data_IF_968357162526
#
_entry.id   IF_968357162526
#
_cell.length_a   1.000
_cell.length_b   1.000
_cell.length_c   1.000
_cell.angle_alpha   90.00
_cell.angle_beta   90.00
_cell.angle_gamma   90.00
#
_symmetry.space_group_name_H-M   'P 1'
#
loop_
_entity.id
_entity.type
_entity.pdbx_description
1 polymer ?
#
# COMPACT_ATOMS: atom_id res chain seq x y z
N UNK A 1 6.31 -59.55 13.58
CA UNK A 1 6.44 -58.48 14.75
C UNK A 1 8.06 -58.04 14.73
N UNK A 2 8.62 -57.79 13.86
CA UNK A 2 9.66 -57.01 13.91
C UNK A 2 9.70 -55.52 13.72
N UNK A 3 8.98 -54.82 12.36
CA UNK A 3 8.59 -53.79 11.67
C UNK A 3 8.44 -52.98 13.03
N UNK A 4 7.56 -53.19 14.41
CA UNK A 4 7.44 -52.40 15.06
C UNK A 4 8.41 -51.89 15.99
N UNK A 5 9.73 -52.45 16.13
CA UNK A 5 10.93 -52.05 16.94
C UNK A 5 11.52 -51.35 15.89
N UNK A 6 11.81 -51.43 14.74
CA UNK A 6 12.79 -50.08 14.14
C UNK A 6 12.24 -48.93 13.94
N UNK A 7 11.03 -48.84 13.43
CA UNK A 7 10.41 -47.18 13.80
C UNK A 7 10.57 -46.39 15.33
N UNK A 8 10.32 -47.17 16.19
CA UNK A 8 10.88 -46.79 17.32
C UNK A 8 12.25 -46.23 17.36
N UNK A 9 13.10 -47.37 17.16
CA UNK A 9 14.53 -46.43 17.47
C UNK A 9 14.65 -45.41 16.50
N UNK A 10 13.95 -44.92 15.01
CA UNK A 10 14.44 -44.15 14.65
C UNK A 10 13.78 -42.48 15.11
N UNK A 11 12.46 -43.00 15.64
CA UNK A 11 12.13 -42.01 16.05
C UNK A 11 12.46 -41.74 17.05
N UNK A 12 13.33 -42.11 18.64
CA UNK A 12 14.28 -42.09 19.65
C UNK A 12 15.03 -41.41 19.13
N UNK A 13 16.27 -42.14 18.24
CA UNK A 13 17.41 -41.56 17.33
C UNK A 13 16.91 -39.98 17.14
N UNK A 14 15.90 -39.37 16.47
CA UNK A 14 15.21 -37.95 15.81
C UNK A 14 15.53 -37.22 16.96
N UNK A 15 14.39 -37.14 18.19
CA UNK A 15 14.43 -37.07 19.50
C UNK A 15 15.62 -36.44 20.32
N UNK A 16 16.05 -37.47 20.14
CA UNK A 16 17.89 -37.36 21.03
C UNK A 16 18.46 -36.68 20.22
N UNK A 17 18.61 -36.55 18.95
CA UNK A 17 19.36 -35.33 17.99
C UNK A 17 19.02 -34.19 18.35
N UNK A 18 17.50 -33.95 17.71
CA UNK A 18 17.39 -32.30 18.69
C UNK A 18 17.36 -32.12 19.67
N UNK A 19 17.41 -32.74 21.03
CA UNK A 19 17.46 -32.48 22.32
C UNK A 19 18.97 -32.67 22.62
N UNK A 20 19.62 -32.93 21.66
CA UNK A 20 21.31 -33.01 21.74
C UNK A 20 21.46 -31.48 21.16
N UNK A 21 20.96 -31.11 19.91
CA UNK A 21 21.15 -29.69 18.89
C UNK A 21 20.44 -28.73 19.21
N UNK A 22 19.64 -29.00 20.52
CA UNK A 22 18.43 -27.80 20.44
C UNK A 22 18.85 -26.24 20.75
N UNK A 23 20.55 -26.00 20.80
CA UNK A 23 21.42 -24.64 20.62
C UNK A 23 21.11 -24.26 19.21
N UNK A 24 21.51 -25.41 18.18
CA UNK A 24 22.47 -24.85 17.07
C UNK A 24 20.08 -24.98 16.34
N UNK A 25 19.29 -25.62 16.68
CA UNK A 25 18.38 -25.40 16.16
C UNK A 25 17.19 -24.08 16.48
N UNK A 26 17.78 -23.76 17.86
CA UNK A 26 17.70 -22.27 17.85
C UNK A 26 18.31 -21.21 17.31
N UNK A 27 19.38 -21.08 16.68
CA UNK A 27 20.35 -20.58 16.14
C UNK A 27 19.71 -20.32 14.94
N UNK A 28 19.38 -21.76 14.38
CA UNK A 28 19.07 -21.46 12.84
C UNK A 28 17.45 -21.23 12.87
N UNK A 29 16.46 -21.30 13.21
CA UNK A 29 15.30 -20.44 13.76
C UNK A 29 15.60 -18.94 13.68
N UNK A 30 16.36 -18.55 14.92
CA UNK A 30 16.35 -17.18 14.85
C UNK A 30 17.00 -16.87 13.11
N UNK A 31 17.93 -17.23 12.71
CA UNK A 31 18.44 -16.82 11.12
C UNK A 31 17.35 -16.90 10.14
N UNK A 32 16.90 -17.89 9.87
CA UNK A 32 15.32 -17.82 9.48
C UNK A 32 14.32 -16.29 9.55
N UNK A 33 14.16 -16.61 10.86
CA UNK A 33 13.30 -15.07 11.52
C UNK A 33 13.90 -13.80 11.13
N UNK A 34 15.12 -13.80 11.06
CA UNK A 34 15.97 -12.45 10.53
C UNK A 34 15.90 -12.59 8.99
N UNK A 35 15.88 -13.72 7.85
CA UNK A 35 15.93 -13.62 6.43
C UNK A 35 14.35 -13.07 6.54
N UNK A 36 13.31 -13.78 6.92
CA UNK A 36 11.64 -13.64 6.95
C UNK A 36 12.05 -12.09 6.82
N UNK A 37 12.39 -11.62 8.17
CA UNK A 37 11.59 -9.87 8.43
C UNK A 37 12.74 -9.32 7.35
N UNK A 38 13.72 -9.70 6.70
CA UNK A 38 14.39 -8.38 5.60
C UNK A 38 13.64 -9.24 4.37
N UNK A 39 12.87 -10.52 4.16
CA UNK A 39 12.71 -10.50 3.28
C UNK A 39 10.71 -9.30 3.04
N UNK A 40 10.33 -9.42 4.04
CA UNK A 40 9.26 -8.43 4.06
C UNK A 40 9.04 -7.64 3.43
N UNK A 41 10.06 -6.62 3.67
CA UNK A 41 9.84 -5.22 2.78
C UNK A 41 10.17 -5.59 0.80
N UNK A 42 10.17 -6.78 0.71
CA UNK A 42 10.44 -7.62 -1.12
C UNK A 42 9.26 -7.99 -1.06
N UNK A 43 8.19 -7.95 -0.48
CA UNK A 43 6.27 -8.88 -0.84
C UNK A 43 5.78 -7.13 -1.06
N UNK A 44 5.49 -7.12 -2.12
CA UNK A 44 4.12 -6.05 -2.60
C UNK A 44 3.23 -6.83 -2.45
N UNK A 45 2.16 -6.94 -2.04
CA UNK A 45 0.42 -6.85 -1.64
C UNK A 45 0.36 -6.83 -3.32
N UNK A 46 -0.25 -7.40 -4.16
CA UNK A 46 -1.00 -6.69 -5.74
C UNK A 46 -2.03 -7.36 -5.10
N UNK A 47 -2.98 -6.01 -4.84
CA UNK A 47 -4.77 -6.22 -4.38
C UNK A 47 -5.38 -6.10 -5.74
N UNK A 48 -4.74 -5.88 -7.11
CA UNK A 48 -5.34 -6.28 -8.27
C UNK A 48 -5.62 -7.29 -8.83
N UNK A 49 -7.06 -7.39 -8.47
CA UNK A 49 -7.94 -9.07 -8.97
C UNK A 49 -8.25 -9.28 -10.25
N UNK A 50 -7.59 -8.25 -10.75
CA UNK A 50 -7.93 -8.67 -12.46
C UNK A 50 -6.55 -9.17 -13.31
N UNK A 51 -5.13 -8.73 -12.50
CA UNK A 51 -4.50 -10.09 -13.30
C UNK A 51 -4.73 -11.50 -12.79
N UNK A 52 -5.61 -11.68 -11.77
CA UNK A 52 -5.36 -13.55 -12.02
C UNK A 52 -6.48 -13.67 -12.81
N UNK A 53 -7.26 -13.34 -13.76
CA UNK A 53 -8.06 -13.32 -14.64
C UNK A 53 -7.25 -14.16 -15.75
N UNK A 54 -7.54 -15.08 -16.71
CA UNK A 54 -7.00 -15.36 -17.81
C UNK A 54 -7.03 -14.01 -18.52
N UNK A 55 -5.76 -14.63 -19.38
CA UNK A 55 -5.73 -12.98 -20.50
C UNK A 55 -6.22 -12.88 -21.83
N UNK A 56 -6.91 -14.51 -22.03
CA UNK A 56 -8.10 -14.38 -22.88
C UNK A 56 -9.62 -14.19 -22.55
N UNK A 57 -9.55 -13.93 -21.16
CA UNK A 57 -11.23 -13.56 -20.29
C UNK A 57 -11.58 -11.93 -21.40
N UNK A 58 -13.03 -12.28 -21.63
CA UNK A 58 -13.26 -10.97 -22.29
C UNK A 58 -13.32 -9.94 -21.23
N UNK A 59 -13.40 -10.15 -19.91
CA UNK A 59 -13.10 -8.91 -18.79
C UNK A 59 -11.99 -8.59 -18.93
N UNK A 60 -11.01 -8.97 -19.25
CA UNK A 60 -9.40 -8.83 -19.00
C UNK A 60 -9.29 -8.22 -20.29
N UNK A 61 -9.31 -8.34 -21.55
CA UNK A 61 -9.09 -7.65 -22.55
C UNK A 61 -10.29 -6.41 -22.43
N UNK A 62 -11.65 -6.58 -21.86
CA UNK A 62 -12.00 -4.58 -21.53
C UNK A 62 -11.59 -4.08 -21.10
N UNK A 63 -10.92 -4.74 -19.63
CA UNK A 63 -9.71 -3.56 -18.75
C UNK A 63 -8.70 -3.32 -19.69
N UNK A 64 -8.27 -4.30 -20.01
CA UNK A 64 -7.25 -3.46 -20.97
C UNK A 64 -7.37 -2.25 -22.01
N UNK A 65 -8.82 -2.41 -22.77
CA UNK A 65 -9.23 -1.50 -23.22
C UNK A 65 -9.53 -0.72 -22.79
N UNK A 66 -10.09 -0.30 -21.61
CA UNK A 66 -10.56 0.48 -20.96
C UNK A 66 -8.83 1.53 -20.38
N UNK A 67 -7.73 0.42 -19.72
CA UNK A 67 -6.49 1.33 -19.47
C UNK A 67 -5.89 1.91 -20.70
N UNK A 68 -5.86 1.30 -22.16
CA UNK A 68 -5.78 1.88 -22.97
C UNK A 68 -6.47 3.15 -23.86
N UNK A 69 -7.64 3.10 -23.46
CA UNK A 69 -8.68 4.15 -24.53
C UNK A 69 -8.52 5.55 -23.42
N UNK A 70 -8.78 5.06 -22.18
CA UNK A 70 -8.91 5.68 -20.95
C UNK A 70 -8.44 5.90 -19.53
N UNK A 71 -7.61 7.09 -19.82
CA UNK A 71 -6.14 7.13 -18.96
C UNK A 71 -7.30 7.42 -17.38
N UNK A 72 -7.03 6.67 -16.39
CA UNK A 72 -7.68 6.54 -15.03
C UNK A 72 -6.60 7.13 -14.23
N UNK A 73 -6.82 8.59 -13.86
CA UNK A 73 -5.75 9.11 -12.98
C UNK A 73 -6.09 8.81 -11.70
N UNK A 74 -4.96 8.26 -11.07
CA UNK A 74 -4.96 8.22 -9.30
C UNK A 74 -5.86 9.49 -8.92
N UNK A 75 -6.53 9.42 -7.68
CA UNK A 75 -6.48 10.29 -7.19
C UNK A 75 -6.44 9.77 -5.21
N UNK A 76 -7.39 11.39 -5.05
CA UNK A 76 -6.79 10.93 -3.70
C UNK A 76 -7.48 12.23 -2.71
N UNK A 77 -8.84 11.84 -1.63
CA UNK A 77 -9.15 12.63 -1.13
C UNK A 77 -9.14 13.04 0.27
N UNK A 78 -8.45 14.56 0.19
CA UNK A 78 -7.86 15.09 1.67
C UNK A 78 -8.71 16.02 2.31
N UNK A 79 -8.74 15.76 3.73
CA UNK A 79 -9.87 16.22 4.71
C UNK A 79 -8.39 16.82 5.19
N UNK A 80 -8.64 18.18 5.63
CA UNK A 80 -7.89 18.74 6.35
C UNK A 80 -8.88 19.32 7.67
N UNK A 81 -8.74 19.50 9.11
CA UNK A 81 -9.24 19.67 9.99
C UNK A 81 -8.94 21.34 10.53
N UNK A 82 -9.95 22.39 11.57
CA UNK A 82 -8.95 23.51 12.12
C UNK A 82 -7.97 24.07 10.95
N UNK A 83 -8.72 24.45 9.75
CA UNK A 83 -8.37 25.00 8.72
C UNK A 83 -9.27 26.47 8.47
N UNK A 84 -8.45 27.82 8.51
CA UNK A 84 -10.19 28.84 7.81
C UNK A 84 -10.30 28.54 6.21
N UNK A 85 -10.79 29.43 6.23
CA UNK A 85 -11.44 29.36 4.34
C UNK A 85 -10.07 29.91 3.44
N UNK A 86 -9.82 31.08 4.14
CA UNK A 86 -8.30 31.46 3.24
C UNK A 86 -7.14 30.86 3.49
N UNK A 87 -7.09 30.34 4.05
CA UNK A 87 -5.75 29.14 4.29
C UNK A 87 -6.29 27.65 3.38
N UNK A 88 -7.17 27.16 3.63
CA UNK A 88 -7.62 26.16 2.76
C UNK A 88 -7.31 26.58 1.25
N UNK A 89 -8.42 27.86 0.72
CA UNK A 89 -7.62 28.37 -0.82
C UNK A 89 -5.90 28.76 -0.77
N UNK A 90 -5.11 29.05 -0.02
CA UNK A 90 -4.24 28.98 -0.12
C UNK A 90 -3.36 27.93 -0.12
N UNK A 91 -3.53 26.63 0.63
CA UNK A 91 -3.45 25.65 0.24
C UNK A 91 -3.57 24.64 -1.02
N UNK A 92 -4.25 25.15 -1.43
CA UNK A 92 -4.76 24.84 -3.21
C UNK A 92 -3.46 24.87 -3.49
N UNK A 93 -3.16 26.35 -3.94
CA UNK A 93 -2.18 26.54 -4.84
C UNK A 93 -1.06 25.77 -4.67
N UNK A 94 -0.48 25.16 -3.00
CA UNK A 94 0.43 24.82 -2.99
C UNK A 94 0.66 23.10 -2.67
N UNK A 95 -0.92 22.83 -3.06
CA UNK A 95 -0.83 21.56 -3.60
C UNK A 95 -0.90 20.94 -4.97
N UNK A 96 -1.41 22.34 -5.80
CA UNK A 96 -0.99 22.59 -7.14
C UNK A 96 0.40 22.50 -7.81
N UNK A 97 0.85 23.01 -7.03
CA UNK A 97 2.44 23.18 -6.77
C UNK A 97 3.43 21.75 -6.70
N UNK A 98 3.01 21.07 -6.30
CA UNK A 98 3.67 19.24 -6.00
C UNK A 98 3.74 18.74 -7.23
N UNK A 99 4.84 18.16 -7.78
CA UNK A 99 5.40 17.26 -9.23
C UNK A 99 4.30 16.00 -9.20
N UNK A 100 3.54 16.36 -9.97
CA UNK A 100 2.89 14.99 -10.80
C UNK A 100 1.32 15.22 -9.93
N UNK A 101 1.03 16.30 -9.21
CA UNK A 101 -0.49 16.73 -9.11
C UNK A 101 -1.18 17.20 -10.26
N UNK A 102 -2.05 17.14 -11.09
CA UNK A 102 -2.83 17.35 -11.73
C UNK A 102 -3.89 18.57 -11.75
N UNK A 103 -4.91 18.31 -10.60
CA UNK A 103 -5.85 19.53 -10.46
C UNK A 103 -6.08 19.11 -9.31
N UNK A 104 -6.62 20.36 -8.15
CA UNK A 104 -6.84 20.03 -6.72
C UNK A 104 -8.68 20.88 -7.08
N UNK A 105 -9.29 19.79 -7.07
CA UNK A 105 -10.72 20.07 -7.15
C UNK A 105 -11.19 21.02 -5.24
N UNK A 106 -11.38 22.32 -5.03
CA UNK A 106 -12.03 22.89 -4.02
C UNK A 106 -12.42 23.96 -4.05
N UNK A 107 -13.59 24.01 -3.73
CA UNK A 107 -14.66 25.44 -3.32
C UNK A 107 -15.22 25.14 -2.35
N UNK A 108 -16.31 26.53 -2.49
CA UNK A 108 -17.26 27.47 -1.58
C UNK A 108 -18.26 26.48 -1.41
N UNK A 109 -18.83 25.22 -1.58
CA UNK A 109 -20.20 24.24 -1.21
C UNK A 109 -19.68 23.45 -0.29
N UNK A 110 -20.78 23.47 0.54
CA UNK A 110 -20.77 22.69 1.87
C UNK A 110 -20.32 21.04 1.64
N UNK A 111 -19.99 20.83 0.46
CA UNK A 111 -19.14 19.79 0.33
C UNK A 111 -17.70 19.38 0.87
N UNK A 112 -17.13 20.76 0.02
CA UNK A 112 -15.80 20.81 0.08
C UNK A 112 -15.49 21.71 1.52
N UNK A 113 -16.07 22.48 1.71
CA UNK A 113 -15.69 23.37 2.98
C UNK A 113 -17.09 23.40 3.87
N UNK A 114 -16.79 23.07 5.32
CA UNK A 114 -17.75 22.99 6.12
C UNK A 114 -17.19 23.15 7.56
N UNK A 115 -17.53 24.69 8.03
CA UNK A 115 -17.11 24.77 9.72
C UNK A 115 -15.89 25.37 9.52
N UNK A 116 -15.04 24.25 10.24
CA UNK A 116 -13.60 24.55 10.11
C UNK A 116 -12.97 23.05 9.27
N UNK A 117 -13.48 22.78 8.34
CA UNK A 117 -13.24 21.53 7.87
C UNK A 117 -13.07 21.54 6.39
N UNK A 118 -11.62 21.75 5.61
CA UNK A 118 -12.08 21.43 4.27
C UNK A 118 -11.58 20.68 3.54
N UNK A 119 -12.50 19.87 2.50
CA UNK A 119 -12.07 18.63 1.57
C UNK A 119 -11.47 18.76 0.48
N UNK A 120 -10.63 18.05 -0.21
CA UNK A 120 -9.53 18.47 -1.05
C UNK A 120 -9.47 16.96 -2.05
N UNK A 121 -10.45 17.22 -3.00
CA UNK A 121 -10.14 16.20 -4.17
C UNK A 121 -8.95 16.29 -5.15
N UNK A 122 -8.07 15.87 -4.90
CA UNK A 122 -6.85 15.81 -6.03
C UNK A 122 -6.60 14.91 -6.57
N UNK A 123 -6.41 15.03 -7.97
CA UNK A 123 -5.93 14.37 -8.66
C UNK A 123 -4.58 13.94 -9.33
N UNK A 124 -4.05 13.30 -9.87
CA UNK A 124 -2.59 12.87 -9.57
C UNK A 124 -2.57 12.73 -11.67
N UNK A 125 -1.00 12.93 -12.12
CA UNK A 125 -0.84 13.13 -13.43
C UNK A 125 -0.34 11.67 -13.90
N UNK A 126 -0.53 10.65 -13.15
CA UNK A 126 -0.34 9.24 -13.42
C UNK A 126 -1.28 8.61 -12.99
N UNK A 127 -1.40 7.19 -13.19
CA UNK A 127 -2.40 6.16 -12.81
C UNK A 127 -2.34 5.74 -11.37
N UNK A 128 -3.38 4.64 -10.39
CA UNK A 128 -3.03 5.12 -8.98
C UNK A 128 -1.73 4.41 -8.74
N UNK A 129 -1.36 3.17 -9.48
CA UNK A 129 -0.20 2.39 -9.35
C UNK A 129 1.19 2.78 -10.25
N UNK A 130 1.05 4.10 -10.38
CA UNK A 130 2.55 4.64 -11.01
C UNK A 130 3.20 4.95 -9.95
N UNK A 131 4.84 5.28 -10.13
CA UNK A 131 5.67 6.00 -9.64
C UNK A 131 5.46 7.39 -9.36
N UNK A 132 4.85 8.20 -10.42
CA UNK A 132 4.33 9.24 -10.05
C UNK A 132 3.38 9.85 -9.22
N UNK A 133 2.39 9.03 -9.17
CA UNK A 133 1.17 9.59 -8.17
C UNK A 133 1.46 8.82 -7.30
N UNK A 134 2.61 8.01 -6.63
CA UNK A 134 3.19 7.51 -5.53
C UNK A 134 3.92 8.44 -4.72
N UNK A 135 4.86 8.95 -5.37
CA UNK A 135 5.70 10.52 -5.08
C UNK A 135 4.88 11.43 -4.76
N UNK A 136 3.93 11.48 -5.37
CA UNK A 136 3.08 12.87 -5.53
C UNK A 136 2.16 12.52 -4.27
N UNK A 137 1.61 11.63 -3.82
CA UNK A 137 1.10 10.95 -2.66
C UNK A 137 2.34 11.83 -1.78
N UNK A 138 3.24 10.96 -1.93
CA UNK A 138 3.91 11.20 -0.41
C UNK A 138 4.53 12.52 -0.16
N UNK A 139 4.56 13.33 -1.28
CA UNK A 139 4.77 14.53 -1.15
C UNK A 139 3.87 15.65 -0.58
N UNK A 140 2.44 15.25 -0.98
CA UNK A 140 1.50 16.17 -0.52
C UNK A 140 1.54 15.41 1.14
N UNK A 141 1.62 14.39 1.45
CA UNK A 141 1.56 13.96 2.74
C UNK A 141 2.69 14.28 3.63
N UNK A 142 3.73 14.74 2.65
CA UNK A 142 4.91 15.63 3.76
C UNK A 142 4.38 17.05 3.42
N UNK A 143 4.16 17.38 2.99
CA UNK A 143 3.41 19.19 2.35
C UNK A 143 2.50 19.24 3.67
N UNK A 144 1.39 18.07 4.08
CA UNK A 144 0.31 18.75 4.91
C UNK A 144 1.00 17.41 6.25
N UNK A 145 2.29 17.78 6.90
CA UNK A 145 2.42 16.92 7.83
C UNK A 145 2.21 18.16 9.73
N UNK A 146 2.17 19.18 8.86
CA UNK A 146 1.78 20.64 10.25
C UNK A 146 0.25 20.49 10.38
N UNK A 147 -0.42 20.01 9.26
CA UNK A 147 -1.46 20.23 9.41
C UNK A 147 -2.21 18.70 10.25
N UNK A 148 -3.24 18.71 10.62
CA UNK A 148 -4.31 17.35 10.85
C UNK A 148 -5.28 17.00 10.15
N UNK A 149 -4.68 15.92 9.53
CA UNK A 149 -5.35 15.42 7.79
C UNK A 149 -5.77 14.25 8.45
N UNK A 150 -6.95 13.46 7.00
CA UNK A 150 -7.36 12.56 6.94
C UNK A 150 -7.43 12.43 5.22
N UNK A 151 -6.32 11.63 5.03
CA UNK A 151 -6.27 10.86 3.54
C UNK A 151 -7.15 9.67 3.37
N UNK A 152 -7.89 9.78 2.21
CA UNK A 152 -8.83 8.71 1.56
C UNK A 152 -7.81 8.57 -0.08
N UNK A 153 -7.31 7.40 -0.37
CA UNK A 153 -7.42 6.90 -1.64
C UNK A 153 -8.08 6.07 -2.18
#
# INVERSE_FOLDING_TARGET
MEEKKEKGNFWLTVATFIVNKRKAFLVLFAIACIYCAACMNKVSVNQDITKYLPADSETRIGLTLMDEQFMTYGSARIMVSNITWQDADALVEKLEAVEGVKEVAFDDSADHYNGTNALFDVTFDGAEDDEISKDAKQAVKELLSDYDTYIST
#
